data_IF_849022284041
#
_entry.id   IF_849022284041
#
_cell.length_a   1.000
_cell.length_b   1.000
_cell.length_c   1.000
_cell.angle_alpha   90.00
_cell.angle_beta   90.00
_cell.angle_gamma   90.00
#
_symmetry.space_group_name_H-M   'P 1'
#
loop_
_entity.id
_entity.type
_entity.pdbx_description
1 polymer ?
#
# COMPACT_ATOMS: atom_id res chain seq x y z
N UNK A 1 -15.69 10.61 -6.24
CA UNK A 1 -15.52 9.48 -5.32
C UNK A 1 -13.86 9.15 -6.42
N UNK A 2 -13.12 8.77 -4.88
CA UNK A 2 -11.99 7.89 -5.24
C UNK A 2 -11.86 6.34 -5.94
N UNK A 3 -10.89 6.36 -7.01
CA UNK A 3 -11.04 5.07 -7.28
C UNK A 3 -10.29 4.04 -6.66
N UNK A 4 -10.27 4.30 -4.91
CA UNK A 4 -9.62 3.07 -4.28
C UNK A 4 -10.25 2.85 -3.31
N UNK A 5 -9.75 0.97 -3.75
CA UNK A 5 -10.81 -0.03 -2.93
C UNK A 5 -10.09 -1.11 -2.04
N UNK A 6 -8.83 -0.89 -2.06
CA UNK A 6 -8.01 -1.91 -1.34
C UNK A 6 -7.73 -0.72 0.44
N UNK A 7 -7.48 -1.73 1.14
CA UNK A 7 -7.46 -1.87 1.97
C UNK A 7 -7.93 0.01 3.16
N UNK A 8 -9.29 -0.18 2.84
CA UNK A 8 -10.11 1.06 2.97
C UNK A 8 -11.24 0.22 3.59
N UNK A 9 -11.91 0.84 4.91
CA UNK A 9 -13.15 0.53 5.55
C UNK A 9 -14.51 0.69 4.25
N UNK A 10 -15.24 -0.06 4.29
CA UNK A 10 -16.35 0.00 3.67
C UNK A 10 -15.97 -0.12 2.26
N UNK A 11 -15.14 -0.45 1.76
CA UNK A 11 -15.00 -0.92 0.24
C UNK A 11 -14.56 -2.20 0.25
N UNK A 12 -14.71 -2.21 -1.32
CA UNK A 12 -14.56 -4.04 -1.77
C UNK A 12 -13.77 -4.63 -2.85
N UNK A 13 -12.94 -5.82 -3.23
CA UNK A 13 -13.21 -6.17 -4.63
C UNK A 13 -14.36 -5.77 -5.67
N UNK A 14 -15.40 -6.13 -4.86
CA UNK A 14 -16.54 -6.21 -5.88
C UNK A 14 -17.01 -5.09 -6.61
N UNK A 15 -16.97 -3.94 -5.21
CA UNK A 15 -17.20 -2.45 -5.83
C UNK A 15 -16.02 -1.95 -6.71
N UNK A 16 -15.11 -2.47 -6.75
CA UNK A 16 -14.19 -1.99 -7.78
C UNK A 16 -13.98 -2.69 -9.20
N UNK A 17 -14.40 -3.90 -9.44
CA UNK A 17 -15.19 -4.60 -10.20
C UNK A 17 -16.07 -3.84 -11.08
N UNK A 18 -17.58 -3.58 -9.98
CA UNK A 18 -18.61 -2.96 -10.42
C UNK A 18 -18.42 -1.51 -10.94
N UNK A 19 -17.43 -0.88 -10.77
CA UNK A 19 -17.09 0.33 -11.12
C UNK A 19 -16.62 0.53 -12.31
N UNK A 20 -15.37 -0.72 -12.61
CA UNK A 20 -14.66 -0.98 -13.66
C UNK A 20 -15.83 -1.22 -14.74
N UNK A 21 -16.37 -2.30 -14.86
CA UNK A 21 -17.62 -2.24 -15.22
C UNK A 21 -18.43 -1.31 -15.72
N UNK A 22 -18.97 -0.64 -15.11
CA UNK A 22 -19.64 0.77 -15.54
C UNK A 22 -18.68 1.59 -16.49
N UNK A 23 -17.45 1.82 -15.95
CA UNK A 23 -16.72 2.83 -16.79
C UNK A 23 -16.72 2.25 -18.20
N UNK A 24 -16.38 1.11 -17.96
CA UNK A 24 -16.01 0.33 -19.75
C UNK A 24 -17.16 0.16 -20.15
N UNK A 25 -18.43 0.15 -19.79
CA UNK A 25 -19.64 -0.22 -20.55
C UNK A 25 -20.08 1.05 -21.25
N UNK A 26 -20.26 2.52 -20.03
CA UNK A 26 -21.02 3.74 -20.64
C UNK A 26 -19.48 5.18 -20.78
N UNK A 27 -18.51 4.60 -20.87
CA UNK A 27 -18.02 5.90 -21.08
C UNK A 27 -16.66 6.05 -21.96
N UNK A 28 -16.70 4.97 -23.01
CA UNK A 28 -16.20 4.56 -24.56
C UNK A 28 -14.38 4.48 -24.39
N UNK A 29 -14.16 3.56 -23.03
CA UNK A 29 -12.80 3.23 -23.10
C UNK A 29 -12.73 2.14 -24.26
N UNK A 30 -11.59 2.61 -24.70
CA UNK A 30 -11.81 0.83 -25.92
C UNK A 30 -9.85 -0.06 -25.41
N UNK A 31 -9.44 0.18 -24.19
CA UNK A 31 -8.25 -0.21 -24.07
C UNK A 31 -8.37 -0.29 -22.57
N UNK A 32 -7.22 -0.92 -22.36
CA UNK A 32 -7.31 -1.52 -20.69
C UNK A 32 -5.66 -1.41 -20.24
N UNK A 33 -4.95 -0.74 -19.50
CA UNK A 33 -3.68 -1.32 -18.72
C UNK A 33 -3.21 -1.91 -17.78
N UNK A 34 -3.28 -3.08 -17.55
CA UNK A 34 -2.63 -3.65 -16.15
C UNK A 34 -1.25 -3.49 -15.58
N UNK A 35 -0.79 -3.03 -14.78
CA UNK A 35 0.15 -2.67 -13.88
C UNK A 35 0.42 -3.26 -12.50
N UNK A 36 1.05 -4.19 -12.26
CA UNK A 36 1.57 -4.50 -11.17
C UNK A 36 2.56 -4.37 -10.76
N UNK A 37 2.86 -4.20 -9.25
CA UNK A 37 4.44 -3.89 -8.86
C UNK A 37 5.04 -4.93 -8.26
N UNK A 38 6.18 -5.02 -8.72
CA UNK A 38 6.81 -6.69 -8.30
C UNK A 38 7.23 -6.36 -6.89
N UNK A 39 6.85 -7.00 -6.22
CA UNK A 39 7.97 -7.01 -4.55
C UNK A 39 7.30 -5.50 -3.65
N UNK A 40 6.42 -5.49 -3.63
CA UNK A 40 6.00 -3.57 -3.52
C UNK A 40 6.31 -3.57 -2.30
N UNK A 41 5.82 -3.97 -1.31
CA UNK A 41 6.38 -3.99 0.53
C UNK A 41 7.58 -4.48 0.43
N UNK A 42 8.83 -5.36 -0.60
CA UNK A 42 10.02 -5.54 0.09
C UNK A 42 11.07 -4.06 -0.94
N UNK A 43 10.22 -3.56 -1.89
CA UNK A 43 10.81 -2.62 -2.61
C UNK A 43 10.69 -1.44 -2.05
N UNK A 44 9.71 -0.83 -1.32
CA UNK A 44 9.47 0.06 -0.27
C UNK A 44 10.51 1.09 0.34
N UNK A 45 10.49 2.33 -0.40
CA UNK A 45 12.00 3.36 0.18
C UNK A 45 10.99 3.43 1.54
N UNK A 46 11.46 3.10 2.40
CA UNK A 46 11.28 3.89 4.20
C UNK A 46 11.54 5.11 4.38
N UNK A 47 12.42 5.52 3.99
CA UNK A 47 12.80 7.32 3.29
C UNK A 47 11.18 7.87 3.03
N UNK A 48 11.07 7.63 1.97
CA UNK A 48 9.76 8.37 1.56
C UNK A 48 8.66 8.08 2.41
N UNK A 49 8.16 6.68 2.26
CA UNK A 49 6.90 6.59 3.57
C UNK A 49 7.39 7.27 4.81
N UNK A 50 8.23 7.24 5.32
CA UNK A 50 8.31 8.41 6.27
C UNK A 50 8.09 9.84 6.06
N UNK A 51 8.26 10.47 5.27
CA UNK A 51 8.52 11.69 4.65
C UNK A 51 6.70 11.80 4.57
N UNK A 52 6.14 10.86 3.75
CA UNK A 52 4.64 11.25 2.95
C UNK A 52 3.88 11.18 4.77
N UNK A 53 4.35 9.97 5.66
CA UNK A 53 3.62 10.09 6.99
C UNK A 53 3.68 11.35 7.72
N UNK A 54 4.95 12.05 7.59
CA UNK A 54 5.30 13.38 8.05
C UNK A 54 3.84 14.44 7.70
N UNK A 55 3.48 14.24 6.61
CA UNK A 55 3.02 15.98 5.93
C UNK A 55 1.30 15.44 6.64
N UNK A 56 0.76 14.27 7.66
CA UNK A 56 -0.13 14.22 8.21
C UNK A 56 -0.06 13.93 9.34
N UNK A 57 0.92 13.07 9.76
CA UNK A 57 0.65 13.11 11.23
C UNK A 57 1.81 14.12 11.98
N UNK A 58 2.04 14.75 12.56
CA UNK A 58 2.69 15.64 14.06
C UNK A 58 3.12 15.01 14.94
N UNK A 59 2.54 13.98 15.67
CA UNK A 59 3.39 13.31 16.67
C UNK A 59 4.50 12.69 16.44
N UNK A 60 5.67 12.77 17.29
CA UNK A 60 6.94 12.90 17.12
C UNK A 60 7.14 10.90 17.37
N UNK A 61 6.30 10.99 18.42
CA UNK A 61 6.31 9.27 18.97
C UNK A 61 5.88 8.17 18.21
N UNK A 62 4.66 8.75 17.91
CA UNK A 62 3.79 7.72 16.98
C UNK A 62 4.69 7.22 15.50
N UNK A 63 5.31 8.93 15.31
CA UNK A 63 6.53 8.22 13.86
C UNK A 63 7.94 7.52 14.12
N UNK A 64 8.11 7.91 15.48
CA UNK A 64 9.02 7.30 15.53
C UNK A 64 9.25 5.53 15.91
N UNK A 65 7.70 5.73 16.64
CA UNK A 65 7.33 4.05 16.80
C UNK A 65 7.04 3.34 15.42
N UNK A 66 6.46 3.94 14.44
CA UNK A 66 6.51 3.47 12.83
C UNK A 66 8.04 3.06 12.03
N UNK A 67 8.98 3.90 12.55
CA UNK A 67 10.12 4.15 12.05
C UNK A 67 10.97 2.35 12.58
N UNK A 68 10.63 2.19 14.04
CA UNK A 68 10.80 1.40 14.25
C UNK A 68 10.72 -0.19 13.95
N UNK A 69 9.15 -0.19 13.66
CA UNK A 69 8.70 -1.42 13.16
C UNK A 69 9.18 -1.10 11.61
N UNK A 70 9.38 -0.59 10.62
CA UNK A 70 9.76 -0.77 9.88
C UNK A 70 11.60 -1.22 9.49
N UNK A 71 11.78 -0.83 10.72
CA UNK A 71 13.55 -1.43 10.89
C UNK A 71 13.46 -2.93 11.72
N UNK A 72 12.62 -3.13 11.84
CA UNK A 72 12.66 -4.52 13.14
C UNK A 72 12.80 -6.01 12.21
N UNK A 73 13.83 -6.53 12.50
CA UNK A 73 14.61 -8.01 11.75
C UNK A 73 13.28 -8.90 12.56
N UNK A 74 12.86 -9.80 11.45
CA UNK A 74 11.93 -10.94 11.64
C UNK A 74 13.03 -12.28 11.64
N UNK A 75 12.51 -12.84 12.71
CA UNK A 75 13.46 -14.24 13.03
C UNK A 75 12.56 -14.95 12.58
N UNK A 76 13.05 -16.03 11.82
CA UNK A 76 11.99 -17.29 11.35
C UNK A 76 12.74 -18.69 12.22
N UNK A 77 11.59 -19.55 12.08
CA UNK A 77 11.67 -20.57 12.62
C UNK A 77 13.22 -21.53 13.12
N UNK A 78 14.02 -21.26 12.06
CA UNK A 78 15.50 -21.85 12.47
C UNK A 78 16.13 -21.00 12.57
N UNK A 79 15.98 -20.05 13.61
CA UNK A 79 16.70 -19.06 14.42
C UNK A 79 17.47 -17.41 13.32
N UNK A 80 17.12 -18.22 12.36
CA UNK A 80 18.00 -16.90 10.94
C UNK A 80 16.96 -15.49 11.64
N UNK A 81 17.91 -14.82 11.15
CA UNK A 81 17.35 -13.19 11.76
C UNK A 81 17.32 -12.95 10.25
N UNK A 82 16.53 -12.05 9.61
CA UNK A 82 16.60 -11.55 8.15
C UNK A 82 15.72 -10.22 8.66
N UNK A 83 16.58 -9.11 8.05
CA UNK A 83 16.87 -7.82 7.70
C UNK A 83 15.46 -8.23 6.21
N UNK A 84 13.85 -7.56 6.60
CA UNK A 84 12.58 -7.47 5.81
C UNK A 84 13.30 -5.20 5.36
N UNK A 85 14.83 -5.62 4.08
CA UNK A 85 14.75 -4.34 3.44
C UNK A 85 15.53 -4.59 2.46
#
# INVERSE_FOLDING_TARGET
MGNNYGYRPNKSAHQAIHSLTLNLQFKGYGYIVEADIKGFFDNMSHKWLMKMLKLKIKDKALLNLVNQWLKAKVQLPNGQKIKLT
#
